data_IF_533891579849
#
_entry.id   IF_533891579849
#
_cell.length_a   1.000
_cell.length_b   1.000
_cell.length_c   1.000
_cell.angle_alpha   90.00
_cell.angle_beta   90.00
_cell.angle_gamma   90.00
#
_symmetry.space_group_name_H-M   'P 1'
#
loop_
_entity.id
_entity.type
_entity.pdbx_description
1 polymer ?
#
# COMPACT_ATOMS: atom_id res chain seq x y z
N UNK A 1 -28.70 14.98 -20.38
CA UNK A 1 -27.24 14.27 -21.53
C UNK A 1 -26.47 14.35 -20.40
N UNK A 2 -25.43 16.16 -19.71
CA UNK A 2 -24.53 16.27 -19.61
C UNK A 2 -24.36 15.37 -17.74
N UNK A 3 -25.33 14.81 -17.76
CA UNK A 3 -25.53 13.90 -16.13
C UNK A 3 -24.57 12.88 -16.39
N UNK A 4 -24.84 12.17 -17.54
CA UNK A 4 -24.55 10.96 -17.91
C UNK A 4 -22.94 10.59 -17.74
N UNK A 5 -21.89 12.08 -18.33
CA UNK A 5 -20.39 12.10 -18.30
C UNK A 5 -19.93 12.15 -16.84
N UNK A 6 -20.73 12.47 -15.81
CA UNK A 6 -20.79 12.63 -14.32
C UNK A 6 -20.45 10.87 -13.61
N UNK A 7 -20.81 9.72 -14.70
CA UNK A 7 -20.48 8.58 -14.52
C UNK A 7 -19.75 7.88 -15.02
N UNK A 8 -19.26 8.55 -16.05
CA UNK A 8 -18.16 7.81 -17.15
C UNK A 8 -16.81 8.40 -16.68
N UNK A 9 -15.83 7.31 -16.72
CA UNK A 9 -14.51 7.28 -17.07
C UNK A 9 -13.87 8.59 -18.08
N UNK A 10 -13.06 8.55 -18.04
CA UNK A 10 -12.20 9.80 -19.10
C UNK A 10 -12.25 9.06 -20.40
N UNK A 11 -11.77 8.16 -20.25
CA UNK A 11 -11.78 6.89 -21.80
C UNK A 11 -13.07 7.16 -22.30
N UNK A 12 -14.43 6.43 -21.20
CA UNK A 12 -15.49 6.64 -22.01
C UNK A 12 -16.36 7.97 -21.94
N UNK A 13 -16.04 9.25 -21.66
CA UNK A 13 -15.95 10.25 -21.78
C UNK A 13 -15.69 10.67 -23.40
N UNK A 14 -14.33 10.48 -23.33
CA UNK A 14 -13.44 10.63 -25.07
C UNK A 14 -13.64 9.84 -25.90
N UNK A 15 -14.27 8.60 -25.48
CA UNK A 15 -14.37 7.43 -27.00
C UNK A 15 -16.01 7.92 -27.40
N UNK A 16 -17.32 8.05 -26.28
CA UNK A 16 -18.19 8.43 -26.49
C UNK A 16 -18.29 9.96 -27.26
N UNK A 17 -17.58 11.03 -26.84
CA UNK A 17 -17.01 12.09 -28.13
C UNK A 17 -16.36 12.08 -29.43
N UNK A 18 -16.56 10.55 -29.69
CA UNK A 18 -15.88 10.04 -30.69
C UNK A 18 -17.19 9.51 -31.94
N UNK A 19 -18.44 9.37 -31.39
CA UNK A 19 -19.15 8.36 -31.70
C UNK A 19 -20.30 9.23 -32.59
N UNK A 20 -20.68 10.48 -32.63
CA UNK A 20 -21.01 11.37 -33.23
C UNK A 20 -20.90 12.91 -33.21
N UNK A 21 -21.29 13.81 -33.90
CA UNK A 21 -20.95 14.99 -33.71
C UNK A 21 -21.65 15.73 -32.73
N UNK A 22 -23.04 15.48 -32.00
CA UNK A 22 -23.92 15.63 -31.35
C UNK A 22 -23.07 15.39 -29.90
N UNK A 23 -22.63 14.22 -29.72
CA UNK A 23 -21.97 13.88 -28.71
C UNK A 23 -20.96 14.82 -27.99
N UNK A 24 -20.00 14.78 -29.55
CA UNK A 24 -18.92 15.70 -29.22
C UNK A 24 -19.32 17.04 -29.03
N UNK A 25 -20.18 17.67 -29.35
CA UNK A 25 -20.51 19.10 -29.12
C UNK A 25 -21.28 19.04 -27.51
N UNK A 26 -21.79 18.29 -27.57
CA UNK A 26 -22.14 17.97 -25.58
C UNK A 26 -21.06 17.55 -24.82
N UNK A 27 -20.08 17.08 -24.99
CA UNK A 27 -19.20 16.86 -24.41
C UNK A 27 -17.93 18.30 -24.90
N UNK A 28 -17.92 18.49 -25.47
CA UNK A 28 -17.34 19.91 -25.70
C UNK A 28 -17.83 21.13 -24.11
N UNK A 29 -19.18 21.03 -25.01
CA UNK A 29 -20.23 21.89 -23.36
C UNK A 29 -20.14 21.58 -22.13
N UNK A 30 -20.04 19.92 -22.12
CA UNK A 30 -19.51 19.36 -20.49
C UNK A 30 -18.22 19.69 -20.21
N UNK A 31 -17.04 20.23 -20.89
CA UNK A 31 -15.66 20.13 -20.52
C UNK A 31 -15.84 21.96 -19.43
N UNK A 32 -16.53 22.56 -19.54
CA UNK A 32 -16.67 23.74 -18.93
C UNK A 32 -17.53 23.24 -16.99
N UNK A 33 -17.91 22.25 -17.16
CA UNK A 33 -18.26 21.48 -15.81
C UNK A 33 -17.32 21.24 -14.73
N UNK A 34 -16.67 22.15 -13.66
CA UNK A 34 -14.83 21.57 -12.71
C UNK A 34 -15.66 20.08 -12.57
N UNK A 35 -17.10 19.66 -11.75
CA UNK A 35 -17.22 18.57 -11.31
C UNK A 35 -16.78 17.41 -12.22
N UNK A 36 -16.85 17.45 -13.46
CA UNK A 36 -16.13 16.39 -14.50
C UNK A 36 -14.18 16.44 -14.75
N UNK A 37 -13.86 17.64 -14.03
CA UNK A 37 -12.85 17.22 -13.59
C UNK A 37 -11.58 16.90 -12.14
N UNK A 38 -12.90 16.76 -11.33
CA UNK A 38 -12.31 16.43 -9.96
C UNK A 38 -11.74 14.83 -9.88
N UNK A 39 -11.80 14.01 -10.65
CA UNK A 39 -11.08 12.80 -10.92
C UNK A 39 -10.51 12.79 -12.49
N UNK A 40 -9.84 12.55 -12.86
CA UNK A 40 -8.53 12.36 -13.60
C UNK A 40 -8.05 11.15 -13.49
N UNK A 41 -8.64 10.52 -14.42
CA UNK A 41 -8.12 8.60 -14.40
C UNK A 41 -7.68 8.01 -15.94
N UNK A 42 -6.56 8.31 -16.00
CA UNK A 42 -5.96 7.49 -17.60
C UNK A 42 -4.84 6.59 -16.94
N UNK A 43 -5.32 5.77 -15.96
CA UNK A 43 -4.28 4.23 -15.84
C UNK A 43 -5.06 3.27 -17.03
N UNK A 44 -3.21 2.96 -17.31
CA UNK A 44 -3.14 2.19 -18.68
C UNK A 44 -3.06 3.12 -19.93
N UNK A 45 -3.41 4.53 -20.02
CA UNK A 45 -3.83 5.04 -20.72
C UNK A 45 -1.97 5.14 -21.60
N UNK A 46 -2.51 5.30 -23.19
CA UNK A 46 -0.85 4.94 -23.91
C UNK A 46 -0.23 6.41 -24.61
N UNK A 47 -1.46 7.33 -24.26
CA UNK A 47 -1.40 9.03 -24.56
C UNK A 47 -2.19 9.58 -23.34
N UNK A 48 -1.70 9.72 -22.37
CA UNK A 48 -1.92 10.74 -21.10
C UNK A 48 -1.82 12.01 -21.38
N UNK A 49 -1.07 12.51 -22.31
CA UNK A 49 -0.54 13.85 -22.50
C UNK A 49 -1.33 14.86 -22.79
N UNK A 50 -2.71 14.60 -24.29
CA UNK A 50 -3.78 15.43 -24.47
C UNK A 50 -4.42 16.04 -22.96
N UNK A 51 -4.78 14.82 -22.49
CA UNK A 51 -5.79 14.73 -21.59
C UNK A 51 -5.41 15.94 -19.76
N UNK A 52 -4.11 15.46 -19.87
CA UNK A 52 -2.92 16.35 -18.94
C UNK A 52 -2.92 17.74 -19.09
N UNK A 53 -2.72 17.91 -20.44
CA UNK A 53 -2.14 19.39 -21.12
C UNK A 53 -3.90 20.00 -20.88
N UNK A 54 -5.29 18.91 -21.69
CA UNK A 54 -6.36 19.88 -20.78
C UNK A 54 -6.89 20.16 -19.52
N UNK A 55 -6.32 19.62 -18.76
CA UNK A 55 -6.93 19.17 -17.15
C UNK A 55 -5.89 20.82 -17.00
N UNK A 56 -4.51 20.88 -16.89
CA UNK A 56 -4.01 22.01 -16.67
C UNK A 56 -4.23 23.26 -17.26
N UNK A 57 -4.94 23.22 -18.53
CA UNK A 57 -5.24 24.39 -18.79
C UNK A 57 -6.52 24.68 -18.10
N UNK A 58 -7.74 23.57 -17.25
CA UNK A 58 -8.54 23.86 -15.97
C UNK A 58 -8.65 24.57 -14.95
N UNK A 59 -6.80 24.05 -14.45
CA UNK A 59 -6.78 24.13 -13.30
C UNK A 59 -6.30 25.92 -13.26
N UNK A 60 -6.01 26.81 -13.97
CA UNK A 60 -6.09 28.00 -14.17
C UNK A 60 -7.42 28.74 -13.92
N UNK A 61 -8.71 28.07 -14.46
CA UNK A 61 -9.90 28.68 -14.51
C UNK A 61 -10.41 28.56 -13.59
N UNK A 62 -10.58 27.04 -12.72
CA UNK A 62 -11.75 26.45 -11.36
C UNK A 62 -10.91 25.58 -10.64
N UNK A 63 -10.18 25.62 -10.17
CA UNK A 63 -9.11 24.12 -9.48
C UNK A 63 -10.36 23.10 -8.56
N UNK A 64 -10.21 22.18 -9.63
CA UNK A 64 -11.55 20.78 -9.05
C UNK A 64 -10.46 19.91 -8.84
N UNK A 65 -9.71 19.81 -9.44
CA UNK A 65 -8.90 18.30 -9.82
C UNK A 65 -8.15 17.93 -8.10
N UNK A 66 -8.80 16.80 -7.84
CA UNK A 66 -8.25 16.41 -7.01
C UNK A 66 -7.74 14.86 -6.20
N UNK A 67 -7.84 14.21 -7.42
CA UNK A 67 -7.30 12.48 -7.86
C UNK A 67 -7.22 12.98 -9.33
N UNK A 68 -5.81 12.28 -9.61
CA UNK A 68 -4.87 12.20 -10.10
C UNK A 68 -4.61 10.57 -10.40
N UNK A 69 -5.46 9.71 -11.03
CA UNK A 69 -4.66 8.37 -11.40
C UNK A 69 -4.23 8.35 -13.30
N UNK A 70 -2.45 8.05 -12.61
CA UNK A 70 -1.44 7.72 -13.69
C UNK A 70 -0.71 6.17 -13.93
N UNK A 71 -1.59 5.03 -13.21
CA UNK A 71 -1.15 4.06 -12.68
C UNK A 71 -0.67 3.63 -14.05
N UNK A 72 0.48 2.98 -14.79
CA UNK A 72 0.82 2.49 -15.78
C UNK A 72 0.71 3.00 -16.91
N UNK A 73 -0.02 4.57 -16.72
CA UNK A 73 0.04 5.49 -18.36
C UNK A 73 1.69 5.99 -18.74
N UNK A 74 1.14 5.05 -20.16
CA UNK A 74 2.88 5.22 -20.83
C UNK A 74 3.53 6.89 -20.98
N UNK A 75 4.70 6.93 -21.04
CA UNK A 75 5.52 8.56 -21.48
C UNK A 75 4.83 9.27 -20.48
N UNK A 76 4.59 8.95 -18.50
CA UNK A 76 4.49 9.87 -18.61
C UNK A 76 6.21 10.46 -17.76
N UNK A 77 6.36 11.58 -17.65
CA UNK A 77 7.82 12.07 -17.32
C UNK A 77 7.47 13.66 -16.68
N UNK A 78 8.18 14.28 -16.07
CA UNK A 78 8.16 15.71 -15.32
C UNK A 78 7.51 16.93 -15.92
N UNK A 79 8.01 17.04 -17.05
CA UNK A 79 7.35 17.98 -17.92
C UNK A 79 5.87 17.77 -18.58
N UNK A 80 5.31 16.68 -18.02
CA UNK A 80 3.46 16.43 -17.83
C UNK A 80 2.76 16.64 -17.01
N UNK A 81 4.05 16.50 -15.18
CA UNK A 81 3.25 16.74 -14.38
C UNK A 81 3.72 18.08 -13.79
N UNK A 82 4.78 18.70 -14.28
CA UNK A 82 5.23 20.36 -14.36
C UNK A 82 3.92 21.30 -14.33
N UNK A 83 2.70 21.30 -15.43
CA UNK A 83 1.83 22.14 -16.04
C UNK A 83 0.70 22.21 -14.82
N UNK A 84 0.65 21.00 -14.17
CA UNK A 84 -0.57 20.55 -13.16
C UNK A 84 0.52 21.37 -11.77
N UNK A 85 1.24 22.01 -11.80
CA UNK A 85 1.94 22.47 -10.66
C UNK A 85 0.46 23.42 -9.26
N UNK A 86 0.46 23.45 -8.15
CA UNK A 86 -0.61 23.64 -7.69
C UNK A 86 -1.85 23.14 -8.02
N UNK A 87 -1.64 21.72 -8.26
CA UNK A 87 -2.93 21.64 -8.16
C UNK A 87 -3.34 20.54 -6.99
N UNK A 88 -4.58 20.73 -5.96
CA UNK A 88 -4.98 20.34 -4.05
C UNK A 88 -5.35 19.30 -4.34
N UNK A 89 -4.04 18.39 -5.23
CA UNK A 89 -4.78 17.08 -5.18
C UNK A 89 -4.58 16.32 -3.67
N UNK A 90 -5.45 15.41 -3.63
CA UNK A 90 -5.61 14.66 -2.33
C UNK A 90 -5.20 12.89 -2.55
N UNK A 91 -5.17 12.70 -3.66
CA UNK A 91 -4.63 11.56 -4.44
C UNK A 91 -3.84 11.53 -5.67
N UNK A 92 -2.78 10.83 -5.68
CA UNK A 92 -1.59 11.56 -6.48
C UNK A 92 -1.60 9.29 -7.13
N UNK A 93 -1.92 8.86 -7.70
CA UNK A 93 -1.36 7.64 -8.18
C UNK A 93 -0.08 7.74 -9.46
N UNK A 94 0.66 7.27 -9.57
CA UNK A 94 1.92 7.14 -10.50
C UNK A 94 2.71 6.04 -10.22
N UNK A 95 1.77 4.72 -9.72
CA UNK A 95 2.52 3.39 -9.55
C UNK A 95 2.93 3.03 -11.08
N UNK A 96 4.61 2.75 -11.12
CA UNK A 96 4.64 2.02 -13.05
C UNK A 96 5.25 3.63 -13.94
N UNK A 97 4.85 4.97 -13.50
CA UNK A 97 5.12 5.76 -14.15
C UNK A 97 6.63 6.25 -14.30
N UNK A 98 7.82 4.96 -14.32
CA UNK A 98 9.17 4.92 -14.21
C UNK A 98 10.28 6.38 -14.72
N UNK A 99 9.80 6.63 -15.82
CA UNK A 99 10.35 8.13 -16.28
C UNK A 99 10.48 9.20 -15.19
N UNK A 100 9.27 9.23 -14.40
CA UNK A 100 9.09 10.68 -13.62
C UNK A 100 10.46 10.09 -12.67
N UNK A 101 10.83 11.97 -12.08
CA UNK A 101 11.58 11.74 -11.00
C UNK A 101 11.22 12.57 -9.59
N UNK A 102 11.98 12.91 -9.09
CA UNK A 102 11.53 13.93 -7.52
C UNK A 102 10.70 15.28 -7.77
N UNK A 103 11.71 15.68 -8.95
CA UNK A 103 10.97 16.95 -9.64
C UNK A 103 9.54 16.94 -10.09
N UNK A 104 9.00 16.03 -10.91
CA UNK A 104 7.73 16.07 -11.07
C UNK A 104 6.65 15.32 -10.10
N UNK A 105 7.02 14.74 -9.16
CA UNK A 105 6.06 14.49 -8.12
C UNK A 105 5.99 15.23 -7.19
N UNK A 106 6.77 16.15 -6.74
CA UNK A 106 7.36 17.09 -6.16
C UNK A 106 6.40 18.63 -6.23
N UNK A 107 6.46 18.40 -7.57
CA UNK A 107 5.79 19.99 -8.54
C UNK A 107 4.16 19.88 -8.32
N UNK A 108 3.65 18.42 -8.02
CA UNK A 108 2.42 17.95 -7.26
C UNK A 108 1.79 17.74 -6.32
N UNK A 109 3.21 18.32 -5.16
CA UNK A 109 3.01 18.16 -3.54
C UNK A 109 2.16 19.23 -3.09
N UNK A 110 1.44 18.81 -2.27
CA UNK A 110 0.64 20.19 -1.88
C UNK A 110 -0.26 19.34 -0.59
N UNK A 111 -0.68 20.84 -0.05
CA UNK A 111 -1.13 20.58 1.69
C UNK A 111 -2.43 19.54 1.65
N UNK A 112 -3.33 19.50 0.76
CA UNK A 112 -4.17 19.06 0.72
C UNK A 112 -3.88 17.11 0.17
N UNK A 113 -2.93 16.83 -0.21
CA UNK A 113 -1.83 15.46 -0.49
C UNK A 113 -2.21 14.53 1.18
N UNK A 114 -2.93 13.30 0.55
CA UNK A 114 -3.49 12.09 1.42
C UNK A 114 -2.85 10.80 0.82
N UNK A 115 -2.99 10.40 0.22
CA UNK A 115 -2.16 9.26 -0.32
C UNK A 115 -1.63 9.78 -2.05
N UNK A 116 -0.21 8.98 -1.72
CA UNK A 116 0.64 8.99 -2.68
C UNK A 116 1.17 7.55 -3.24
N UNK A 117 1.11 7.28 -4.47
CA UNK A 117 1.20 5.91 -5.02
C UNK A 117 1.97 5.58 -6.12
N UNK A 118 3.58 5.24 -5.02
CA UNK A 118 4.43 5.22 -6.20
C UNK A 118 5.44 3.96 -6.27
N UNK A 119 4.62 2.45 -6.31
CA UNK A 119 4.94 1.71 -7.09
C UNK A 119 5.92 1.51 -7.89
N UNK A 120 7.21 1.17 -7.43
CA UNK A 120 8.43 0.84 -9.26
C UNK A 120 8.76 2.13 -9.32
N UNK A 121 8.78 3.04 -8.95
CA UNK A 121 9.21 4.56 -9.55
C UNK A 121 10.56 4.59 -8.88
N UNK A 122 11.65 4.04 -9.89
CA UNK A 122 13.03 3.51 -9.74
C UNK A 122 13.95 5.05 -9.52
N UNK A 123 13.31 6.57 -10.20
CA UNK A 123 14.52 7.85 -10.10
C UNK A 123 13.51 8.61 -8.86
N UNK A 124 12.78 7.91 -7.52
CA UNK A 124 12.23 8.74 -6.85
C UNK A 124 13.35 8.08 -5.59
N UNK A 125 13.76 9.51 -4.90
CA UNK A 125 14.72 9.28 -3.84
C UNK A 125 14.11 10.10 -2.52
N UNK A 126 15.27 9.95 -1.74
CA UNK A 126 14.97 11.16 -0.59
C UNK A 126 14.23 12.55 -0.64
N UNK A 127 14.98 13.40 -1.81
CA UNK A 127 14.66 14.19 -2.19
C UNK A 127 12.94 14.91 -2.04
N UNK A 128 12.53 13.71 -2.80
CA UNK A 128 11.08 13.77 -2.71
C UNK A 128 10.01 13.61 -1.25
N UNK A 129 11.05 13.02 -0.47
CA UNK A 129 10.62 12.65 1.01
C UNK A 129 10.31 13.99 1.34
N UNK A 130 11.63 14.72 1.37
CA UNK A 130 11.83 16.08 1.97
C UNK A 130 11.02 17.19 1.39
N UNK A 131 10.76 17.12 -0.28
CA UNK A 131 9.56 17.56 -0.05
C UNK A 131 8.20 17.49 0.29
N UNK A 132 7.55 16.40 0.28
CA UNK A 132 6.74 15.83 0.93
C UNK A 132 6.71 16.08 2.32
N UNK A 133 7.87 16.26 3.48
CA UNK A 133 7.82 16.57 4.24
C UNK A 133 7.48 17.79 4.47
N UNK A 134 7.79 18.81 3.51
CA UNK A 134 7.65 20.30 4.02
C UNK A 134 6.34 21.07 3.61
N UNK A 135 5.78 20.19 2.65
CA UNK A 135 4.29 20.27 1.75
C UNK A 135 2.76 19.58 1.96
N UNK A 136 3.01 18.34 2.44
CA UNK A 136 1.94 17.32 2.73
C UNK A 136 1.82 16.95 4.17
N UNK A 137 1.66 17.97 4.87
CA UNK A 137 1.14 17.58 6.30
C UNK A 137 0.04 16.63 6.78
N UNK A 138 -0.78 16.55 5.88
CA UNK A 138 -1.67 15.45 5.80
C UNK A 138 -1.88 14.46 4.97
N UNK A 139 -0.45 13.70 4.75
CA UNK A 139 -0.16 12.29 4.29
C UNK A 139 -0.31 11.51 5.08
N UNK A 140 -1.46 10.06 4.64
CA UNK A 140 -2.24 9.16 5.55
C UNK A 140 -1.72 7.62 4.86
N UNK A 141 -1.36 7.76 3.52
CA UNK A 141 -1.15 6.78 2.67
C UNK A 141 -0.10 7.26 1.49
N UNK A 142 1.42 6.31 1.59
CA UNK A 142 2.68 6.40 0.94
C UNK A 142 2.99 5.32 1.03
N UNK A 143 3.05 4.78 -0.79
CA UNK A 143 3.29 3.76 -0.99
C UNK A 143 5.31 4.24 -2.17
N UNK A 144 5.94 3.52 -0.99
CA UNK A 144 7.23 3.83 -2.31
C UNK A 144 7.74 2.24 -2.99
N UNK A 145 7.01 1.25 -2.61
CA UNK A 145 7.27 -0.26 -3.05
C UNK A 145 7.87 -0.13 -4.35
N UNK A 146 9.57 -0.41 -4.02
CA UNK A 146 10.46 -0.82 -5.56
C UNK A 146 10.99 0.88 -5.51
N UNK A 147 10.75 1.96 -4.91
CA UNK A 147 11.51 2.56 -4.52
C UNK A 147 12.79 2.51 -4.31
N UNK A 148 13.83 2.05 -4.87
CA UNK A 148 15.03 1.46 -4.41
C UNK A 148 16.35 2.90 -3.86
N UNK A 149 15.81 3.87 -4.40
CA UNK A 149 16.74 4.73 -3.18
C UNK A 149 16.68 5.74 -2.61
N UNK A 150 14.74 5.02 -1.79
CA UNK A 150 14.87 5.51 -0.50
C UNK A 150 15.55 4.90 1.03
N UNK A 151 16.02 6.18 1.67
CA UNK A 151 16.88 5.76 2.54
C UNK A 151 16.01 5.82 4.25
N UNK A 152 16.73 5.80 5.42
CA UNK A 152 16.36 6.15 6.61
C UNK A 152 16.16 7.43 6.60
N UNK A 153 17.07 8.41 5.87
CA UNK A 153 16.74 9.27 6.39
C UNK A 153 15.73 10.26 5.17
N UNK A 154 15.29 9.67 4.05
CA UNK A 154 13.95 10.46 3.51
C UNK A 154 12.87 9.53 4.24
N UNK A 155 12.57 8.46 5.19
CA UNK A 155 11.79 7.70 5.59
C UNK A 155 11.18 8.58 7.38
N UNK A 156 12.79 8.84 8.00
CA UNK A 156 12.29 10.26 8.96
C UNK A 156 12.25 11.22 8.96
N UNK A 157 12.58 11.85 7.85
CA UNK A 157 12.09 13.11 7.31
C UNK A 157 10.53 13.15 6.75
N UNK A 158 10.15 11.51 6.33
CA UNK A 158 8.72 12.43 6.09
C UNK A 158 7.90 11.61 7.39
N UNK A 159 8.46 10.53 8.02
CA UNK A 159 7.76 10.19 9.12
C UNK A 159 7.70 11.49 10.34
N UNK A 160 8.17 12.26 10.26
CA UNK A 160 7.97 13.47 11.65
C UNK A 160 7.28 14.61 11.35
N UNK A 161 7.44 14.94 10.00
CA UNK A 161 6.10 15.79 9.15
C UNK A 161 4.74 15.65 8.92
N UNK A 162 4.92 13.91 8.61
CA UNK A 162 3.29 13.63 8.51
C UNK A 162 3.09 12.59 9.68
N UNK A 163 2.31 13.17 10.52
CA UNK A 163 1.89 12.43 11.65
C UNK A 163 0.33 12.16 11.65
N UNK A 164 0.05 11.76 10.30
CA UNK A 164 -1.20 11.12 10.05
C UNK A 164 -0.76 9.72 8.92
N UNK A 165 0.25 9.36 9.13
CA UNK A 165 0.69 8.00 8.10
C UNK A 165 -0.09 7.09 8.98
N UNK A 166 -0.98 6.40 8.07
CA UNK A 166 -2.26 5.18 9.03
C UNK A 166 -1.30 4.10 7.43
N UNK A 167 -0.75 4.27 6.64
CA UNK A 167 -0.70 2.97 5.94
C UNK A 167 1.06 3.08 5.00
N UNK A 168 1.96 2.98 5.03
CA UNK A 168 3.27 2.69 4.82
C UNK A 168 3.37 1.65 3.89
N UNK A 169 3.81 1.73 2.56
CA UNK A 169 4.89 0.66 2.08
C UNK A 169 6.04 0.81 1.33
N UNK A 170 6.89 -0.15 2.40
CA UNK A 170 8.59 0.09 1.69
C UNK A 170 8.68 -1.10 1.17
N UNK A 171 8.06 -2.28 0.50
CA UNK A 171 8.34 -3.51 -0.34
C UNK A 171 9.42 -3.02 -1.16
N UNK A 172 10.59 -3.95 -0.78
CA UNK A 172 11.74 -3.64 -1.60
C UNK A 172 12.04 -2.14 -1.48
N UNK A 173 12.14 -1.52 -0.57
CA UNK A 173 13.13 -0.23 0.10
C UNK A 173 14.76 -0.76 0.48
N UNK A 174 15.05 -1.28 -0.40
CA UNK A 174 16.72 -2.08 0.23
C UNK A 174 17.72 -1.26 1.28
N UNK A 175 17.75 0.10 0.91
CA UNK A 175 17.87 0.84 1.53
C UNK A 175 17.33 1.42 2.80
N UNK A 176 16.73 1.10 3.31
CA UNK A 176 15.57 1.26 4.66
C UNK A 176 16.91 0.20 5.21
N UNK A 177 16.58 0.39 6.47
CA UNK A 177 17.55 0.01 7.82
C UNK A 177 16.98 -0.05 9.01
N UNK A 178 16.96 -0.92 10.05
CA UNK A 178 16.62 -0.81 11.16
C UNK A 178 16.27 0.46 11.77
N UNK A 179 17.47 1.56 11.78
CA UNK A 179 16.87 2.32 11.97
C UNK A 179 15.91 3.53 11.19
N UNK A 180 15.49 3.36 10.39
CA UNK A 180 14.19 4.22 9.40
C UNK A 180 13.16 3.79 9.86
N UNK A 181 12.99 2.06 10.20
CA UNK A 181 11.96 1.59 10.65
C UNK A 181 11.61 2.18 12.09
N UNK A 182 12.92 2.40 13.11
CA UNK A 182 12.44 2.94 14.20
C UNK A 182 12.25 4.21 14.02
N UNK A 183 12.22 5.39 13.24
CA UNK A 183 11.98 6.43 13.17
C UNK A 183 10.25 6.75 12.80
N UNK A 184 10.11 5.37 11.75
CA UNK A 184 8.91 5.27 11.45
C UNK A 184 8.01 5.29 12.30
N UNK A 185 8.01 4.37 13.01
CA UNK A 185 7.13 3.63 13.96
C UNK A 185 7.18 4.78 15.54
N UNK A 186 8.38 5.63 16.22
CA UNK A 186 8.52 6.51 16.60
C UNK A 186 7.19 7.41 16.46
N UNK A 187 7.34 8.19 15.31
CA UNK A 187 6.80 9.27 14.89
C UNK A 187 5.23 8.86 14.23
N UNK A 188 5.11 7.29 14.16
CA UNK A 188 3.80 7.04 13.31
C UNK A 188 2.95 6.40 14.00
N UNK A 189 2.65 5.98 15.61
CA UNK A 189 2.19 5.40 16.45
C UNK A 189 0.75 4.43 15.71
N UNK A 190 0.10 5.58 15.10
CA UNK A 190 -1.19 5.46 14.86
C UNK A 190 -1.21 4.18 13.23
N UNK A 191 0.10 3.68 13.18
CA UNK A 191 0.25 3.00 12.06
C UNK A 191 -1.03 1.83 11.87
N UNK A 192 -2.18 1.84 10.90
CA UNK A 192 -2.26 0.49 10.41
C UNK A 192 -2.10 -0.44 9.84
N UNK A 193 -1.49 -0.22 8.52
CA UNK A 193 -0.67 -0.95 7.59
C UNK A 193 0.71 -0.54 7.59
N UNK A 194 1.36 -1.62 7.59
CA UNK A 194 2.52 -2.02 7.29
C UNK A 194 2.86 -2.89 6.63
N UNK A 195 4.14 -2.15 4.64
CA UNK A 195 4.38 -3.22 4.40
C UNK A 195 5.79 -3.52 3.89
N UNK A 196 6.43 -4.29 4.08
CA UNK A 196 8.06 -4.68 3.83
C UNK A 196 8.42 -5.79 3.42
N UNK A 197 7.60 -6.51 2.12
CA UNK A 197 8.11 -7.71 1.58
C UNK A 197 9.52 -7.07 1.15
N UNK A 198 10.40 -8.32 1.26
CA UNK A 198 11.69 -8.56 0.30
C UNK A 198 12.82 -7.16 0.66
N UNK A 199 12.56 -6.73 2.07
CA UNK A 199 13.05 -5.67 2.94
C UNK A 199 14.42 -6.71 3.43
N UNK A 200 15.75 -7.01 3.19
CA UNK A 200 16.41 -8.02 3.58
C UNK A 200 16.84 -7.49 5.39
N UNK A 201 17.04 -5.95 5.83
CA UNK A 201 16.93 -5.25 6.79
C UNK A 201 15.89 -6.01 8.23
N UNK A 202 14.43 -6.77 7.53
CA UNK A 202 13.42 -7.11 8.54
C UNK A 202 14.08 -8.06 9.25
N UNK A 203 14.34 -8.02 10.65
CA UNK A 203 14.44 -8.92 11.81
C UNK A 203 13.88 -8.79 13.05
N UNK A 204 14.21 -9.72 13.58
CA UNK A 204 13.72 -9.97 15.32
C UNK A 204 14.02 -8.37 15.77
N UNK A 205 15.22 -7.70 15.75
CA UNK A 205 14.89 -6.39 16.39
C UNK A 205 13.87 -5.25 15.43
N UNK A 206 13.82 -5.27 14.57
CA UNK A 206 12.63 -4.61 13.79
C UNK A 206 11.49 -4.70 14.16
N UNK A 207 11.43 -5.87 14.31
CA UNK A 207 9.76 -6.30 14.63
C UNK A 207 9.82 -6.61 16.45
N UNK A 208 10.78 -6.20 17.26
CA UNK A 208 10.68 -5.23 18.22
C UNK A 208 10.50 -3.84 18.14
N UNK A 209 10.78 -3.13 17.65
CA UNK A 209 10.74 -2.17 17.01
C UNK A 209 9.27 -2.01 16.53
N UNK A 210 8.19 -2.60 15.63
CA UNK A 210 6.82 -2.80 15.04
C UNK A 210 6.41 -3.34 16.42
N UNK A 211 6.46 -3.80 17.86
CA UNK A 211 6.09 -4.16 18.24
C UNK A 211 5.14 -2.36 19.21
N UNK A 212 5.65 -1.39 19.18
CA UNK A 212 5.02 -0.38 19.93
C UNK A 212 3.51 0.28 18.79
N UNK A 213 3.75 -0.26 17.77
CA UNK A 213 2.28 0.25 16.93
C UNK A 213 0.95 -0.63 17.18
N UNK A 214 0.67 -0.20 18.25
CA UNK A 214 -0.64 -1.07 18.79
C UNK A 214 -2.20 -0.84 17.76
N UNK A 215 -2.05 0.00 17.01
CA UNK A 215 -2.98 0.70 15.85
C UNK A 215 -2.73 -0.49 14.80
N UNK A 216 -1.40 -1.26 14.43
CA UNK A 216 -1.44 -2.11 13.11
C UNK A 216 -1.90 -2.88 13.15
N UNK A 217 -2.82 -2.79 12.15
CA UNK A 217 -3.94 -4.13 11.74
C UNK A 217 -2.97 -5.01 10.56
N UNK A 218 -2.86 -4.48 9.55
CA UNK A 218 -1.76 -5.73 8.49
C UNK A 218 -0.32 -5.29 8.51
N UNK A 219 0.41 -6.34 8.75
CA UNK A 219 2.32 -6.29 8.39
C UNK A 219 1.96 -7.33 7.70
N UNK A 220 2.99 -7.14 6.25
CA UNK A 220 3.57 -7.74 5.40
C UNK A 220 5.24 -8.13 5.58
N UNK A 221 5.31 -9.40 6.02
CA UNK A 221 6.90 -9.87 6.11
C UNK A 221 7.19 -10.92 5.02
N UNK A 222 6.71 -11.10 4.08
CA UNK A 222 6.65 -11.70 2.97
C UNK A 222 8.54 -11.74 2.77
N UNK A 223 9.01 -12.81 2.66
CA UNK A 223 10.30 -13.10 2.83
C UNK A 223 11.30 -12.55 3.80
N UNK A 224 11.15 -12.15 4.73
CA UNK A 224 12.22 -11.59 5.93
C UNK A 224 12.92 -13.16 6.75
N UNK A 225 13.90 -13.29 5.72
CA UNK A 225 14.21 -14.72 6.23
C UNK A 225 15.34 -14.28 7.66
N UNK A 226 15.37 -13.38 8.52
CA UNK A 226 15.90 -13.20 9.43
C UNK A 226 14.81 -13.28 10.28
N UNK A 227 13.66 -13.44 10.72
CA UNK A 227 12.99 -13.01 11.34
C UNK A 227 12.43 -13.95 11.92
N UNK A 228 12.84 -14.93 13.20
CA UNK A 228 12.38 -15.82 13.83
C UNK A 228 11.48 -15.47 15.07
N UNK A 229 10.82 -16.70 15.64
CA UNK A 229 9.78 -16.98 16.77
C UNK A 229 9.92 -15.55 17.80
N UNK A 230 11.11 -15.23 18.02
CA UNK A 230 11.61 -14.35 18.79
C UNK A 230 10.92 -12.69 18.87
N UNK A 231 11.14 -12.56 17.61
CA UNK A 231 10.75 -11.29 16.87
C UNK A 231 8.67 -11.40 16.95
N UNK A 232 8.53 -12.62 16.35
CA UNK A 232 7.28 -12.26 16.46
C UNK A 232 6.68 -12.31 17.68
N UNK A 233 6.69 -13.01 18.85
CA UNK A 233 6.77 -12.93 20.13
C UNK A 233 6.80 -11.68 20.15
N UNK A 234 7.67 -10.81 20.12
CA UNK A 234 8.28 -9.16 20.27
C UNK A 234 6.71 -8.32 19.77
N UNK A 235 6.31 -8.64 18.53
CA UNK A 235 5.64 -7.98 17.65
C UNK A 235 4.11 -8.79 18.07
N UNK A 236 3.68 -9.78 18.72
CA UNK A 236 2.34 -10.28 19.18
C UNK A 236 1.80 -9.53 20.47
N UNK A 237 3.24 -9.35 21.45
CA UNK A 237 2.69 -8.64 22.88
C UNK A 237 2.38 -7.21 22.47
N UNK A 238 3.04 -6.28 21.51
CA UNK A 238 2.50 -4.88 21.66
C UNK A 238 1.39 -4.64 20.45
N UNK A 239 1.34 -5.57 19.24
CA UNK A 239 -0.23 -5.21 18.28
C UNK A 239 -0.52 -6.30 18.41
N UNK A 240 -1.79 -5.85 19.47
CA UNK A 240 -2.93 -6.18 20.08
C UNK A 240 -4.23 -6.47 18.81
N UNK A 241 -4.04 -5.62 17.87
CA UNK A 241 -4.97 -5.21 16.76
C UNK A 241 -5.32 -5.45 15.33
N UNK A 242 -4.14 -6.28 15.29
CA UNK A 242 -3.03 -7.22 14.34
C UNK A 242 -4.33 -8.44 13.31
N UNK A 243 -5.33 -7.71 12.49
CA UNK A 243 -5.88 -8.74 11.69
C UNK A 243 -5.58 -9.78 10.60
N UNK A 244 -4.31 -8.72 9.89
CA UNK A 244 -3.62 -9.59 8.89
C UNK A 244 -2.08 -9.42 9.15
N UNK A 245 -1.38 -10.86 8.94
CA UNK A 245 0.18 -11.05 8.41
C UNK A 245 -0.17 -12.21 7.98
N UNK A 246 1.29 -11.93 7.11
CA UNK A 246 1.56 -12.46 5.85
C UNK A 246 3.55 -12.72 6.36
N UNK A 247 3.63 -14.11 6.69
CA UNK A 247 4.32 -14.67 6.86
C UNK A 247 5.32 -15.59 5.98
N UNK A 248 4.63 -15.50 4.43
CA UNK A 248 5.64 -16.51 3.66
C UNK A 248 6.58 -16.30 3.48
N UNK A 249 7.58 -17.67 3.51
CA UNK A 249 8.81 -17.16 3.44
C UNK A 249 9.61 -16.83 4.55
N UNK A 250 8.83 -16.71 5.85
CA UNK A 250 10.00 -16.37 7.12
C UNK A 250 10.49 -17.56 7.50
N UNK A 251 11.29 -18.42 6.81
CA UNK A 251 11.95 -19.91 7.07
C UNK A 251 11.96 -20.36 8.74
N UNK A 252 12.60 -19.35 9.05
CA UNK A 252 13.15 -19.34 10.68
C UNK A 252 11.65 -19.20 11.34
N UNK A 253 10.36 -19.00 11.42
CA UNK A 253 8.90 -19.18 12.00
C UNK A 253 8.81 -20.60 12.18
N UNK A 254 8.79 -20.85 13.27
CA UNK A 254 8.01 -21.88 13.26
C UNK A 254 6.34 -22.03 14.77
N UNK A 255 5.85 -23.14 15.30
CA UNK A 255 4.95 -23.41 15.78
C UNK A 255 4.82 -22.08 16.87
N UNK A 256 6.30 -22.05 17.76
CA UNK A 256 6.13 -21.30 18.82
C UNK A 256 5.98 -19.55 18.13
N UNK A 257 6.27 -19.39 17.25
CA UNK A 257 6.10 -18.24 16.60
C UNK A 257 4.58 -17.96 16.08
N UNK A 258 3.83 -19.08 15.77
CA UNK A 258 2.51 -19.01 15.06
C UNK A 258 1.25 -18.82 16.65
N UNK A 259 1.92 -19.71 17.90
CA UNK A 259 1.17 -19.71 19.23
C UNK A 259 1.28 -18.23 19.55
N UNK A 260 2.38 -17.51 19.64
CA UNK A 260 2.48 -16.17 20.12
C UNK A 260 1.52 -15.35 19.48
N UNK A 261 1.53 -15.00 18.07
CA UNK A 261 0.28 -14.31 17.08
C UNK A 261 -1.21 -14.60 17.54
N UNK A 262 -1.41 -16.20 17.45
CA UNK A 262 -2.74 -16.54 17.78
C UNK A 262 -2.75 -16.31 19.55
N UNK A 263 -2.16 -15.87 20.41
CA UNK A 263 -2.23 -15.93 22.01
C UNK A 263 -2.35 -13.99 22.18
N UNK A 264 -1.83 -13.63 21.40
CA UNK A 264 -1.74 -11.91 21.06
C UNK A 264 -2.46 -11.25 20.11
N UNK A 265 -2.99 -11.83 19.56
CA UNK A 265 -3.56 -11.15 18.37
C UNK A 265 -4.90 -11.67 18.40
N UNK A 266 -6.05 -11.78 18.66
CA UNK A 266 -7.49 -12.27 18.80
C UNK A 266 -8.01 -11.64 18.05
N UNK A 267 -7.56 -10.26 17.00
CA UNK A 267 -8.37 -10.16 15.94
C UNK A 267 -8.41 -10.79 14.47
N UNK A 268 -7.47 -11.72 14.72
CA UNK A 268 -6.28 -12.50 13.23
C UNK A 268 -7.26 -12.93 12.68
N UNK A 269 -7.72 -12.44 11.31
CA UNK A 269 -8.82 -13.07 10.48
C UNK A 269 -7.62 -13.58 9.18
N UNK A 270 -6.50 -12.84 8.51
CA UNK A 270 -5.91 -13.64 7.13
C UNK A 270 -4.54 -13.58 7.75
N UNK A 271 -3.87 -14.90 8.01
CA UNK A 271 -2.27 -15.26 8.03
C UNK A 271 -2.14 -16.06 7.26
N UNK A 272 -0.90 -16.01 5.97
CA UNK A 272 -0.47 -16.65 5.44
C UNK A 272 1.06 -16.87 6.08
N UNK A 273 0.98 -18.80 6.09
CA UNK A 273 2.21 -19.73 6.46
C UNK A 273 3.28 -20.24 5.15
N UNK A 274 2.36 -19.98 4.11
CA UNK A 274 2.97 -20.59 3.13
C UNK A 274 4.69 -20.35 2.59
N UNK A 275 5.31 -21.85 2.67
CA UNK A 275 6.72 -21.89 2.79
C UNK A 275 7.20 -22.32 4.10
N UNK A 276 6.72 -22.40 5.21
CA UNK A 276 6.93 -22.37 6.25
C UNK A 276 7.02 -24.13 6.81
N UNK A 277 8.20 -24.44 6.67
CA UNK A 277 8.41 -26.10 6.96
C UNK A 277 8.28 -26.14 8.35
N UNK A 278 8.71 -25.37 9.21
CA UNK A 278 8.68 -25.85 10.70
C UNK A 278 7.05 -25.43 11.71
N UNK A 279 5.79 -25.28 10.72
CA UNK A 279 4.61 -25.25 10.99
C UNK A 279 4.08 -26.60 10.79
N UNK A 280 3.49 -27.18 12.27
CA UNK A 280 2.96 -28.61 12.03
C UNK A 280 1.37 -28.23 12.69
N UNK A 281 0.87 -29.32 13.28
CA UNK A 281 -1.06 -29.54 13.73
C UNK A 281 -1.03 -28.47 14.88
N UNK A 282 0.08 -28.28 15.72
CA UNK A 282 0.67 -28.13 16.99
C UNK A 282 0.33 -26.40 17.09
N UNK A 283 0.38 -25.34 15.72
CA UNK A 283 -0.17 -24.07 15.29
C UNK A 283 -1.33 -24.25 15.13
N UNK A 284 -1.50 -24.93 14.15
CA UNK A 284 -3.19 -24.82 13.66
C UNK A 284 -4.50 -25.10 15.19
N UNK A 285 -3.55 -25.89 16.03
CA UNK A 285 -4.42 -25.94 17.18
C UNK A 285 -4.52 -24.74 18.04
N UNK A 286 -3.63 -24.07 17.72
CA UNK A 286 -3.53 -22.93 18.78
C UNK A 286 -4.54 -21.73 18.22
N UNK A 287 -4.11 -22.04 16.76
CA UNK A 287 -5.33 -20.79 15.88
C UNK A 287 -6.56 -21.36 16.13
N UNK A 288 -7.06 -22.35 16.01
CA UNK A 288 -8.42 -22.95 16.52
C UNK A 288 -8.65 -22.21 18.01
N UNK A 289 -7.94 -22.37 18.93
CA UNK A 289 -7.86 -21.85 20.18
C UNK A 289 -8.35 -20.58 20.61
N UNK A 290 -7.56 -19.68 20.05
CA UNK A 290 -7.91 -18.17 19.97
C UNK A 290 -8.56 -17.44 18.97
N UNK A 291 -8.49 -18.17 17.40
CA UNK A 291 -8.80 -17.35 16.45
C UNK A 291 -9.84 -18.24 15.88
N UNK A 292 -10.47 -18.95 16.37
CA UNK A 292 -11.73 -19.96 15.83
C UNK A 292 -12.97 -18.89 15.40
N UNK A 293 -13.06 -18.20 16.15
CA UNK A 293 -14.15 -16.41 15.65
C UNK A 293 -13.70 -16.15 14.98
N UNK A 294 -12.32 -15.54 13.99
CA UNK A 294 -11.68 -14.46 13.74
C UNK A 294 -11.70 -15.00 12.15
N UNK A 295 -10.78 -15.84 12.45
CA UNK A 295 -9.94 -16.58 10.77
C UNK A 295 -10.66 -16.92 9.94
N UNK A 296 -10.28 -16.56 9.14
CA UNK A 296 -11.52 -16.97 7.84
C UNK A 296 -10.84 -16.63 6.61
N UNK A 297 -9.29 -16.17 6.47
CA UNK A 297 -8.31 -16.89 5.79
C UNK A 297 -6.91 -17.35 5.89
N UNK A 298 -6.34 -18.67 5.69
CA UNK A 298 -5.28 -19.28 6.27
C UNK A 298 -4.54 -19.82 4.88
N UNK A 299 -3.42 -19.39 4.76
CA UNK A 299 -2.50 -20.07 4.20
C UNK A 299 -1.47 -21.23 4.20
N UNK A 300 -1.45 -22.68 3.95
CA UNK A 300 -0.85 -23.47 4.92
C UNK A 300 -0.08 -24.14 3.74
N UNK A 301 -0.18 -23.99 2.46
CA UNK A 301 0.71 -24.27 1.39
C UNK A 301 2.05 -24.20 1.32
N UNK A 302 3.03 -25.52 1.24
CA UNK A 302 4.17 -26.04 1.82
C UNK A 302 4.80 -26.01 3.36
N UNK A 303 3.60 -25.90 4.27
CA UNK A 303 3.71 -26.43 5.41
C UNK A 303 3.73 -27.97 6.19
N UNK A 304 4.84 -28.49 5.37
CA UNK A 304 5.28 -29.99 5.10
C UNK A 304 4.64 -30.70 6.38
N UNK A 305 5.07 -30.19 7.74
CA UNK A 305 4.86 -30.86 9.05
C UNK A 305 3.01 -30.57 9.18
N UNK A 306 2.03 -29.62 8.20
CA UNK A 306 1.07 -30.14 8.79
C UNK A 306 0.03 -31.15 8.76
N UNK A 307 0.23 -32.48 9.40
CA UNK A 307 -0.21 -33.77 8.58
C UNK A 307 -2.12 -34.09 8.82
N UNK A 308 -1.81 -34.16 8.04
CA UNK A 308 -3.42 -34.93 7.33
C UNK A 308 -5.04 -33.77 8.02
N UNK A 309 -4.51 -32.90 7.87
CA UNK A 309 -5.36 -32.07 7.60
C UNK A 309 -6.06 -31.46 6.26
N UNK A 310 -7.47 -32.26 5.94
CA UNK A 310 -7.56 -31.65 4.40
C UNK A 310 -8.68 -30.34 5.23
N UNK A 311 -9.65 -29.70 3.85
CA UNK A 311 -10.26 -28.66 3.95
C UNK A 311 -11.54 -28.91 4.92
N UNK A 312 -11.87 -30.20 5.24
CA UNK A 312 -13.23 -30.22 6.32
C UNK A 312 -12.66 -30.59 7.66
N UNK A 313 -11.38 -31.04 7.96
CA UNK A 313 -11.17 -30.86 9.38
C UNK A 313 -10.69 -29.69 9.97
N UNK A 314 -9.98 -28.83 8.53
CA UNK A 314 -9.58 -27.07 9.28
C UNK A 314 -11.11 -26.58 9.61
N UNK A 315 -12.22 -26.79 8.58
CA UNK A 315 -13.38 -26.60 8.72
C UNK A 315 -13.66 -26.64 10.38
N UNK A 316 -13.47 -28.15 10.50
CA UNK A 316 -14.11 -28.48 11.47
C UNK A 316 -13.29 -27.54 13.49
N UNK A 317 -12.31 -27.42 13.10
CA UNK A 317 -11.60 -26.53 14.14
C UNK A 317 -12.03 -25.12 14.03
N UNK A 318 -11.75 -24.65 12.96
CA UNK A 318 -12.14 -22.96 12.48
C UNK A 318 -13.02 -22.66 11.87
N UNK A 319 -14.22 -22.87 12.29
CA UNK A 319 -15.01 -23.04 11.36
C UNK A 319 -15.75 -21.70 10.15
N UNK A 320 -14.82 -20.58 10.30
CA UNK A 320 -14.94 -18.98 9.62
C UNK A 320 -14.10 -19.24 8.57
N UNK A 321 -13.25 -20.37 8.05
CA UNK A 321 -12.55 -20.55 6.92
C UNK A 321 -13.04 -20.34 5.43
N UNK A 322 -12.93 -19.43 4.85
CA UNK A 322 -13.46 -18.91 3.51
C UNK A 322 -12.36 -19.42 2.22
N UNK A 323 -11.56 -19.17 2.80
CA UNK A 323 -9.88 -19.24 1.62
C UNK A 323 -9.09 -20.08 2.71
N UNK A 324 -8.84 -20.87 1.62
CA UNK A 324 -7.54 -22.16 2.64
C UNK A 324 -6.78 -22.81 1.80
N UNK A 325 -5.95 -22.58 1.37
CA UNK A 325 -4.62 -23.11 0.65
C UNK A 325 -3.74 -24.79 1.11
N UNK A 326 -3.83 -25.95 1.09
CA UNK A 326 -3.17 -26.81 1.69
C UNK A 326 -2.61 -27.68 0.21
N UNK A 327 -1.32 -27.26 -0.13
CA UNK A 327 -0.56 -27.91 -0.99
C UNK A 327 0.73 -28.53 -0.58
N UNK A 328 0.89 -29.96 -0.47
CA UNK A 328 1.96 -30.73 -0.12
C UNK A 328 3.55 -30.26 -1.15
#
# INVERSE_FOLDING_TARGET
MQHVFKHLSWRDRAAIACVCKDWHAQWRGALEDPSLWRTLDLSNSQQPGPALRYASAQLRLRSALQVLNLELAAGVTDALLLPLRGAELEVLNLNGCQQVTDEGVAALAGTALRRLELYWNLRVTDGLLQALARASPRLEVLNLSGCKQVTDAGVAGVARACPRLTHVDLTRCLAVTPAGYAELARHSPQLRELRAYACAAVNDTVLEVFSVLSELRLLDLCGAHLVTDAGIQALARGCRQLSSINLTWCVQVTDAGVCAVAAGCPSLELLSLHGLRGITDAAVSALAAHCAGTLHSLDLSGCVGVERRGREELRAVLPRLRCFTVHK
#
